data_IF_132439640995
#
_entry.id   IF_132439640995
#
_cell.length_a   1.000
_cell.length_b   1.000
_cell.length_c   1.000
_cell.angle_alpha   90.00
_cell.angle_beta   90.00
_cell.angle_gamma   90.00
#
_symmetry.space_group_name_H-M   'P 1'
#
loop_
_entity.id
_entity.type
_entity.pdbx_description
1 polymer ?
#
# COMPACT_ATOMS: atom_id res chain seq x y z
N UNK A 1 -12.19 13.97 -0.04
CA UNK A 1 -10.75 14.02 -0.67
C UNK A 1 -10.80 15.24 -1.05
N UNK A 2 -11.31 15.92 -2.10
CA UNK A 2 -11.19 16.86 -2.65
C UNK A 2 -10.82 18.27 -1.68
N UNK A 3 -11.10 18.19 -0.66
CA UNK A 3 -10.42 19.61 0.05
C UNK A 3 -8.88 19.28 0.39
N UNK A 4 -8.69 18.24 0.26
CA UNK A 4 -6.97 17.75 0.35
C UNK A 4 -6.33 18.11 -1.22
N UNK A 5 -7.13 18.42 -2.21
CA UNK A 5 -6.55 18.67 -3.52
C UNK A 5 -7.02 17.68 -4.78
N UNK A 6 -6.74 18.28 -6.18
CA UNK A 6 -6.86 17.45 -7.03
C UNK A 6 -6.60 15.99 -6.88
N UNK A 7 -7.23 14.98 -7.77
CA UNK A 7 -7.13 13.73 -7.71
C UNK A 7 -5.74 13.49 -8.43
N UNK A 8 -5.02 14.14 -8.94
CA UNK A 8 -3.32 14.48 -9.83
C UNK A 8 -2.56 14.37 -8.50
N UNK A 9 -2.79 14.81 -7.36
CA UNK A 9 -2.14 15.39 -6.70
C UNK A 9 -1.90 14.97 -5.70
N UNK A 10 -3.32 14.24 -5.02
CA UNK A 10 -3.07 13.40 -4.24
C UNK A 10 -3.52 11.69 -4.43
N UNK A 11 -2.85 11.20 -3.69
CA UNK A 11 -2.97 9.81 -4.09
C UNK A 11 -3.15 9.04 -2.70
N UNK A 12 -4.55 8.08 -2.14
CA UNK A 12 -5.20 7.23 -1.33
C UNK A 12 -4.69 5.56 -1.53
N UNK A 13 -4.40 4.88 -0.09
CA UNK A 13 -4.85 3.92 -0.02
C UNK A 13 -5.80 3.95 1.42
N UNK A 14 -6.67 2.70 1.25
CA UNK A 14 -7.34 2.42 1.76
C UNK A 14 -6.97 1.97 2.92
N UNK A 15 -7.83 2.22 4.25
CA UNK A 15 -6.69 2.00 5.92
C UNK A 15 -8.25 0.90 6.20
N UNK A 16 -8.16 0.08 7.62
CA UNK A 16 -9.02 -1.02 7.85
C UNK A 16 -10.56 -0.44 8.26
N UNK A 17 -10.62 0.71 8.30
CA UNK A 17 -11.90 1.27 8.74
C UNK A 17 -12.67 1.60 7.76
N UNK A 18 -12.18 1.41 6.43
CA UNK A 18 -12.49 1.99 5.46
C UNK A 18 -13.24 0.72 4.73
N UNK A 19 -12.61 -0.46 5.20
CA UNK A 19 -13.34 -1.68 4.34
C UNK A 19 -14.37 -2.26 6.16
N UNK A 20 -14.09 -1.85 7.00
CA UNK A 20 -14.94 -2.13 8.50
C UNK A 20 -15.98 -3.18 8.17
N UNK A 21 -16.77 -3.24 7.46
CA UNK A 21 -18.04 -4.01 7.13
C UNK A 21 -18.00 -4.45 5.44
N UNK A 22 -18.71 -5.78 5.54
CA UNK A 22 -18.72 -6.18 4.05
C UNK A 22 -19.40 -5.83 2.97
N UNK A 23 -18.97 -4.67 1.92
CA UNK A 23 -19.08 -4.10 0.78
C UNK A 23 -18.79 -2.50 1.09
N UNK A 24 -18.31 -2.63 2.12
CA UNK A 24 -17.76 -0.79 2.33
C UNK A 24 -16.87 -0.62 1.65
N UNK A 25 -15.39 -1.65 1.30
CA UNK A 25 -14.40 -1.44 0.20
C UNK A 25 -14.77 -1.25 -0.92
N UNK A 26 -15.73 -1.91 -1.42
CA UNK A 26 -16.59 -1.30 -2.97
C UNK A 26 -17.26 -0.51 -2.89
N UNK A 27 -17.87 0.56 -1.99
CA UNK A 27 -18.10 1.67 -1.67
C UNK A 27 -17.18 2.27 -1.89
N UNK A 28 -16.21 2.10 -0.94
CA UNK A 28 -14.53 3.05 -1.26
C UNK A 28 -13.43 2.86 -2.73
N UNK A 29 -13.72 2.18 -3.31
CA UNK A 29 -13.75 1.98 -4.36
C UNK A 29 -14.23 2.58 -5.60
N UNK A 30 -15.62 3.05 -5.29
CA UNK A 30 -16.51 3.78 -5.90
C UNK A 30 -16.18 5.70 -5.63
N UNK A 31 -16.19 5.65 -4.30
CA UNK A 31 -16.27 7.07 -4.85
C UNK A 31 -14.78 7.70 -4.46
N UNK A 32 -13.75 7.01 -4.08
CA UNK A 32 -12.38 7.58 -4.09
C UNK A 32 -11.30 6.78 -5.27
N UNK A 33 -11.99 6.45 -6.22
CA UNK A 33 -11.37 6.14 -7.55
C UNK A 33 -10.52 6.95 -8.18
N UNK A 34 -10.48 8.18 -8.13
CA UNK A 34 -9.98 8.98 -8.84
C UNK A 34 -8.65 9.30 -8.21
N UNK A 35 -8.29 9.12 -6.81
CA UNK A 35 -7.23 8.93 -5.99
C UNK A 35 -6.53 7.98 -5.79
N UNK A 36 -7.09 6.55 -6.35
CA UNK A 36 -6.57 5.24 -6.15
C UNK A 36 -6.34 4.69 -7.71
N UNK A 37 -6.45 5.29 -8.63
CA UNK A 37 -6.56 4.89 -9.84
C UNK A 37 -5.33 5.27 -10.33
N UNK A 38 -4.48 4.05 -11.06
CA UNK A 38 -3.04 4.49 -11.85
C UNK A 38 -3.10 5.28 -13.08
N UNK A 39 -1.85 5.56 -13.47
CA UNK A 39 -1.53 6.60 -14.51
C UNK A 39 -2.13 6.21 -15.82
N UNK A 40 -2.83 6.61 -16.81
CA UNK A 40 -3.01 5.61 -17.84
C UNK A 40 -4.60 4.43 -17.66
N UNK A 41 -5.22 4.61 -16.54
CA UNK A 41 -5.83 3.21 -16.43
C UNK A 41 -7.03 4.15 -16.09
N UNK A 42 -8.26 3.61 -17.13
CA UNK A 42 -9.49 4.03 -17.42
C UNK A 42 -10.40 2.45 -17.05
N UNK A 43 -10.23 1.95 -16.51
CA UNK A 43 -10.95 0.82 -15.85
C UNK A 43 -11.35 1.10 -14.11
N UNK A 44 -13.13 0.49 -13.90
CA UNK A 44 -13.51 0.45 -12.57
C UNK A 44 -12.39 -0.13 -11.90
N UNK A 45 -12.13 0.75 -10.43
CA UNK A 45 -11.11 0.06 -9.13
C UNK A 45 -11.47 -0.88 -8.31
N UNK A 46 -11.37 -1.77 -8.09
CA UNK A 46 -11.38 -3.27 -7.17
C UNK A 46 -10.26 -3.42 -6.41
N UNK A 47 -10.61 -4.45 -5.54
CA UNK A 47 -9.24 -5.19 -4.77
C UNK A 47 -7.90 -5.63 -5.63
N UNK A 48 -8.27 -6.31 -6.94
CA UNK A 48 -7.01 -6.76 -8.08
C UNK A 48 -6.39 -5.08 -8.89
N UNK A 49 -7.05 -3.99 -8.87
CA UNK A 49 -6.43 -2.82 -8.90
C UNK A 49 -5.45 -2.37 -8.55
N UNK A 50 -5.01 -2.82 -7.22
CA UNK A 50 -3.92 -2.86 -6.40
C UNK A 50 -2.79 -4.17 -6.65
N UNK A 51 -1.77 -3.39 -6.60
CA UNK A 51 -0.94 -1.69 -6.54
C UNK A 51 -1.45 -1.24 -7.56
N UNK A 52 -1.68 0.12 -7.57
CA UNK A 52 -1.47 0.99 -8.42
C UNK A 52 -0.42 1.96 -8.59
N UNK A 53 0.42 2.44 -9.50
CA UNK A 53 1.10 2.78 -9.78
C UNK A 53 0.62 4.47 -10.36
N UNK A 54 1.19 5.20 -9.68
CA UNK A 54 1.32 7.13 -10.11
C UNK A 54 2.65 7.71 -10.37
N UNK A 55 3.03 8.28 -11.87
CA UNK A 55 4.18 8.55 -11.67
C UNK A 55 4.05 10.25 -11.50
N UNK A 56 5.19 10.93 -10.73
CA UNK A 56 5.25 12.30 -10.90
C UNK A 56 7.19 12.54 -10.68
N UNK A 57 7.33 13.16 -11.69
CA UNK A 57 8.90 13.38 -12.17
C UNK A 57 9.18 12.00 -11.78
N UNK A 58 10.42 11.84 -11.32
CA UNK A 58 11.31 11.06 -11.36
C UNK A 58 10.86 9.66 -9.35
N UNK A 59 9.58 10.26 -9.43
CA UNK A 59 8.95 9.12 -8.01
C UNK A 59 8.00 8.52 -8.74
N UNK A 60 8.04 7.10 -8.07
CA UNK A 60 6.61 6.29 -8.40
C UNK A 60 5.98 5.85 -7.44
N UNK A 61 4.74 6.53 -6.96
CA UNK A 61 3.64 6.56 -6.14
C UNK A 61 3.18 4.96 -6.34
N UNK A 62 3.47 3.85 -4.98
CA UNK A 62 3.04 2.73 -5.38
C UNK A 62 1.68 2.35 -4.33
N UNK A 63 0.50 2.83 -4.43
CA UNK A 63 -0.05 2.04 -3.61
C UNK A 63 -0.77 0.80 -3.20
N UNK A 64 -0.47 0.51 -2.33
CA UNK A 64 -0.91 -1.13 -1.97
C UNK A 64 -2.21 -1.57 -1.18
N UNK A 65 -2.97 -2.00 -1.28
CA UNK A 65 -4.18 -2.10 -0.42
C UNK A 65 -3.97 -3.23 0.77
N UNK A 66 -3.97 -3.13 2.21
CA UNK A 66 -4.29 -4.25 3.15
C UNK A 66 -5.65 -4.22 3.83
N UNK A 67 -6.63 -3.20 3.71
CA UNK A 67 -7.74 -2.72 3.96
C UNK A 67 -8.88 -4.29 3.29
N UNK A 68 -9.65 -5.05 4.06
CA UNK A 68 -10.24 -6.13 4.24
C UNK A 68 -11.34 -6.03 5.40
N UNK A 69 -12.68 -6.58 5.53
CA UNK A 69 -13.60 -6.62 6.29
C UNK A 69 -12.99 -7.86 7.19
N UNK A 70 -13.31 -7.13 8.54
CA UNK A 70 -12.80 -8.36 9.68
C UNK A 70 -13.85 -8.95 10.80
N UNK A 71 -13.30 -9.85 11.58
CA UNK A 71 -13.99 -9.87 12.83
C UNK A 71 -14.64 -8.50 13.66
N UNK A 72 -15.76 -8.41 14.75
CA UNK A 72 -15.72 -7.19 15.33
C UNK A 72 -14.50 -7.30 16.43
N UNK A 73 -13.67 -5.98 16.62
CA UNK A 73 -12.93 -5.49 17.19
C UNK A 73 -11.35 -6.12 17.04
N UNK A 74 -11.49 -6.49 15.22
CA UNK A 74 -10.13 -6.55 14.62
C UNK A 74 -9.95 -5.68 13.90
N UNK A 75 -8.96 -5.19 13.58
CA UNK A 75 -8.50 -4.28 12.82
C UNK A 75 -7.09 -4.73 11.85
N UNK A 76 -7.23 -5.93 11.32
CA UNK A 76 -6.06 -6.62 11.04
C UNK A 76 -6.15 -6.39 9.50
N UNK A 77 -4.98 -6.17 8.98
CA UNK A 77 -4.38 -5.75 7.40
C UNK A 77 -4.36 -6.99 6.42
N UNK A 78 -4.48 -7.36 5.53
CA UNK A 78 -4.17 -8.53 4.50
C UNK A 78 -3.26 -8.18 3.12
N UNK A 79 -1.90 -8.33 3.17
CA UNK A 79 -1.32 -8.40 1.88
C UNK A 79 -1.25 -9.98 1.07
N UNK A 80 -2.08 -10.01 0.82
CA UNK A 80 -2.19 -11.88 -0.27
C UNK A 80 -0.76 -11.65 -1.63
N UNK A 81 -0.66 -13.19 -1.94
CA UNK A 81 -0.23 -13.75 -3.05
C UNK A 81 -0.19 -12.51 -4.17
N UNK A 82 -1.37 -12.85 -4.88
CA UNK A 82 -1.49 -12.05 -6.24
C UNK A 82 -1.00 -10.61 -5.99
N UNK A 83 -1.01 -9.57 -5.20
CA UNK A 83 -0.87 -8.94 -4.70
C UNK A 83 0.50 -8.50 -4.59
N UNK A 84 1.08 -9.39 -3.89
CA UNK A 84 2.68 -9.39 -4.07
C UNK A 84 3.33 -9.60 -5.43
N UNK A 85 2.78 -10.70 -6.22
CA UNK A 85 3.65 -10.72 -7.87
C UNK A 85 3.23 -9.45 -8.18
N UNK A 86 2.58 -8.95 -8.22
CA UNK A 86 1.71 -7.41 -9.37
C UNK A 86 2.37 -6.26 -8.55
N UNK A 87 2.66 -6.50 -7.08
CA UNK A 87 3.95 -5.59 -6.35
C UNK A 87 5.44 -5.56 -7.10
N UNK A 88 6.04 -6.85 -6.97
CA UNK A 88 7.16 -6.93 -7.68
C UNK A 88 7.09 -6.92 -9.24
N UNK A 89 6.28 -7.03 -10.00
CA UNK A 89 6.21 -6.53 -11.31
C UNK A 89 6.21 -5.09 -11.81
N UNK A 90 5.68 -4.19 -10.49
CA UNK A 90 6.07 -2.94 -10.93
C UNK A 90 6.85 -2.62 -9.84
N UNK A 91 7.58 -2.73 -9.04
CA UNK A 91 8.91 -2.12 -9.03
C UNK A 91 9.68 -2.54 -9.29
N UNK A 92 9.98 -4.13 -10.20
CA UNK A 92 11.04 -4.15 -11.45
C UNK A 92 10.60 -3.19 -12.48
N UNK A 93 9.83 -2.88 -13.07
CA UNK A 93 9.42 -1.99 -14.21
C UNK A 93 10.01 -1.09 -13.82
N UNK A 94 9.41 -0.05 -13.08
CA UNK A 94 9.89 1.11 -12.33
C UNK A 94 11.56 1.09 -11.90
N UNK A 95 11.90 0.22 -11.60
CA UNK A 95 13.66 0.24 -11.11
C UNK A 95 14.12 0.48 -12.32
N UNK A 96 14.02 -0.37 -13.12
CA UNK A 96 14.16 -0.05 -14.82
C UNK A 96 14.16 1.21 -15.64
N UNK A 97 13.28 1.41 -15.26
CA UNK A 97 13.41 3.57 -15.49
C UNK A 97 14.15 4.34 -14.77
N UNK A 98 14.76 3.95 -13.85
CA UNK A 98 15.40 4.69 -12.43
C UNK A 98 14.53 5.50 -12.01
N UNK A 99 13.71 5.41 -11.52
CA UNK A 99 12.55 6.13 -10.48
C UNK A 99 12.64 5.41 -9.48
N UNK A 100 12.65 6.37 -8.39
CA UNK A 100 12.58 6.70 -6.87
C UNK A 100 11.24 6.17 -6.18
N UNK A 101 10.78 4.72 -5.84
CA UNK A 101 9.89 3.87 -5.58
C UNK A 101 9.67 4.08 -4.41
N UNK A 102 7.95 4.82 -3.99
CA UNK A 102 7.64 5.07 -2.80
C UNK A 102 5.95 4.03 -2.50
N UNK A 103 6.01 3.02 -1.95
CA UNK A 103 5.11 2.60 -1.47
C UNK A 103 4.74 3.24 -0.32
N UNK A 104 2.76 2.99 -0.37
CA UNK A 104 2.15 3.65 0.65
C UNK A 104 1.14 2.09 1.08
N UNK A 105 1.32 2.13 2.11
CA UNK A 105 0.35 0.85 2.84
C UNK A 105 0.08 0.92 4.20
N UNK A 106 -0.97 0.83 3.91
CA UNK A 106 -1.82 1.24 5.35
C UNK A 106 -1.24 0.61 6.51
N UNK A 107 -1.00 -1.16 7.20
CA UNK A 107 -0.74 -1.24 8.29
C UNK A 107 0.80 -1.31 8.27
N UNK A 108 1.31 -0.99 9.48
CA UNK A 108 3.14 -1.48 9.21
C UNK A 108 3.63 -2.63 8.59
N UNK A 109 4.36 -2.81 7.82
CA UNK A 109 4.60 -3.81 7.67
C UNK A 109 5.81 -4.37 7.90
N UNK A 110 6.27 -4.07 9.41
CA UNK A 110 6.85 -4.61 10.74
C UNK A 110 6.27 -5.49 11.58
N UNK A 111 6.99 -6.79 11.96
CA UNK A 111 6.57 -6.91 12.86
C UNK A 111 6.70 -6.68 14.32
N UNK A 112 5.48 -6.58 15.16
CA UNK A 112 5.29 -5.96 16.59
C UNK A 112 5.33 -4.71 16.73
N UNK A 113 5.03 -3.85 15.16
CA UNK A 113 4.71 -2.79 15.31
C UNK A 113 3.20 -1.90 15.89
N UNK A 114 2.56 -3.41 15.67
CA UNK A 114 1.22 -3.03 16.65
C UNK A 114 0.72 -4.38 17.52
N UNK A 115 -0.75 -4.04 18.28
CA UNK A 115 -1.05 -5.07 18.73
C UNK A 115 -1.44 -6.14 17.64
N UNK A 116 -1.64 -7.70 18.17
CA UNK A 116 -2.00 -9.07 17.27
C UNK A 116 -3.06 -8.76 16.25
N UNK A 117 -4.41 -7.72 17.37
CA UNK A 117 -5.38 -7.52 16.49
C UNK A 117 -5.53 -6.34 15.08
N UNK A 118 -4.49 -5.88 15.24
CA UNK A 118 -4.14 -4.78 14.54
C UNK A 118 -3.04 -5.14 13.64
N UNK A 119 -2.73 -6.18 13.38
CA UNK A 119 -1.32 -6.45 12.49
C UNK A 119 -1.24 -6.60 11.35
N UNK A 120 -0.74 -6.70 10.34
CA UNK A 120 -0.58 -6.86 8.83
C UNK A 120 -0.41 -8.20 9.10
N UNK A 121 -1.22 -9.03 8.95
CA UNK A 121 -0.91 -10.45 7.70
C UNK A 121 -0.03 -10.45 6.29
N UNK A 122 1.03 -10.80 6.42
CA UNK A 122 1.60 -11.21 4.87
C UNK A 122 2.59 -10.29 4.82
N UNK A 123 3.22 -10.02 6.45
CA UNK A 123 4.61 -8.94 6.77
C UNK A 123 5.56 -9.76 5.75
N UNK A 124 5.89 -11.45 6.18
CA UNK A 124 7.03 -12.10 5.19
C UNK A 124 7.04 -12.26 4.19
N UNK A 125 5.76 -12.03 3.59
CA UNK A 125 5.77 -12.16 1.81
C UNK A 125 6.07 -10.50 1.67
N UNK A 126 5.31 -9.50 2.30
CA UNK A 126 6.07 -8.14 1.91
C UNK A 126 7.71 -8.18 1.76
N UNK A 127 7.72 -8.59 3.00
CA UNK A 127 10.04 -8.34 3.40
C UNK A 127 10.38 -9.17 1.77
N UNK A 128 9.90 -10.30 1.63
CA UNK A 128 10.36 -10.96 0.43
C UNK A 128 10.36 -10.52 -0.81
N UNK A 129 8.96 -9.65 -1.20
CA UNK A 129 9.32 -8.73 -2.22
C UNK A 129 10.43 -7.48 -2.06
N UNK A 130 10.22 -7.16 -1.01
CA UNK A 130 11.47 -5.61 -0.74
C UNK A 130 12.53 -6.53 -1.14
N UNK A 131 13.11 -7.80 -0.60
CA UNK A 131 14.25 -8.06 -0.40
C UNK A 131 14.68 -8.19 -2.15
N UNK A 132 13.73 -8.80 -2.66
CA UNK A 132 13.94 -9.25 -4.60
C UNK A 132 14.38 -8.07 -4.92
N UNK A 133 13.02 -7.22 -5.31
CA UNK A 133 13.10 -5.95 -6.05
C UNK A 133 13.27 -4.77 -5.61
N UNK A 134 13.37 -4.69 -4.09
CA UNK A 134 13.64 -3.17 -3.41
C UNK A 134 12.77 -2.06 -3.64
N UNK A 135 12.75 -1.63 -3.15
CA UNK A 135 11.98 -0.05 -2.61
C UNK A 135 13.37 1.03 -1.94
N UNK A 136 12.65 2.22 -2.11
CA UNK A 136 13.33 3.24 -1.47
C UNK A 136 13.02 3.90 -0.43
N UNK A 137 11.47 4.13 -0.44
CA UNK A 137 10.65 4.38 0.78
C UNK A 137 8.95 3.21 1.00
N UNK A 138 8.87 3.22 2.34
CA UNK A 138 7.51 2.30 2.71
C UNK A 138 6.43 4.02 3.23
N UNK A 139 5.67 4.25 3.27
CA UNK A 139 5.02 5.25 4.21
C UNK A 139 3.94 3.84 4.76
N UNK A 140 3.45 4.50 6.00
CA UNK A 140 2.52 3.36 6.87
C UNK A 140 1.80 4.58 7.73
N UNK A 141 0.85 4.03 7.87
CA UNK A 141 -0.38 4.25 9.03
C UNK A 141 -0.74 3.34 10.00
N UNK A 142 -1.81 3.78 10.67
CA UNK A 142 -2.61 2.63 11.41
C UNK A 142 -2.42 2.55 12.99
N UNK A 143 -1.19 2.96 13.25
CA UNK A 143 -0.50 2.59 14.96
C UNK A 143 -0.97 3.97 14.93
N UNK A 144 -1.02 5.48 14.69
CA UNK A 144 -1.31 6.61 15.11
C UNK A 144 -0.17 7.34 15.80
N UNK A 145 0.92 6.93 15.66
CA UNK A 145 1.42 7.50 16.42
C UNK A 145 3.01 7.51 15.18
N UNK A 146 3.92 8.32 15.57
CA UNK A 146 5.02 8.44 15.05
C UNK A 146 5.77 7.40 14.84
N UNK A 147 6.44 6.84 13.78
CA UNK A 147 7.19 5.43 13.92
C UNK A 147 8.29 5.45 12.98
N UNK A 148 9.52 5.23 13.25
CA UNK A 148 10.30 5.26 12.17
C UNK A 148 11.37 3.41 12.22
N UNK A 149 11.06 3.04 11.14
CA UNK A 149 11.51 1.57 10.93
C UNK A 149 12.41 1.37 9.81
N UNK A 150 13.35 0.37 9.55
CA UNK A 150 13.57 -0.31 8.57
C UNK A 150 13.69 -1.23 8.71
N UNK A 151 13.70 -1.83 7.31
CA UNK A 151 13.21 -3.02 5.98
C UNK A 151 14.30 -3.56 5.42
N UNK A 152 14.96 -4.61 5.00
CA UNK A 152 15.55 -4.93 4.32
C UNK A 152 16.79 -5.84 4.15
N UNK A 153 17.38 -6.59 2.82
CA UNK A 153 18.70 -7.52 3.98
C UNK A 153 19.33 -6.69 4.37
N UNK A 154 21.07 -7.09 5.26
CA UNK A 154 22.17 -6.45 5.53
C UNK A 154 22.70 -5.58 4.60
N UNK A 155 22.68 -4.45 4.85
CA UNK A 155 23.15 -3.70 4.01
C UNK A 155 22.60 -2.44 3.42
N UNK A 156 21.40 -2.58 2.60
CA UNK A 156 20.27 -1.75 2.25
C UNK A 156 19.22 -2.00 3.11
N UNK A 157 18.81 -0.59 3.77
CA UNK A 157 17.62 0.25 4.43
C UNK A 157 17.12 0.87 3.82
N UNK A 158 15.83 0.09 3.55
CA UNK A 158 14.42 0.93 3.31
C UNK A 158 13.88 1.41 4.49
N UNK A 159 13.74 2.64 4.56
CA UNK A 159 12.68 3.53 5.75
C UNK A 159 11.46 3.16 5.38
N UNK A 160 10.73 2.67 6.63
CA UNK A 160 8.94 2.29 6.47
C UNK A 160 8.79 3.30 7.95
#
# INVERSE_FOLDING_TARGET
LETLGSANDVSVVPGNHDAYVPGAFDKVCRSWAPWMTGDGINSPIDRNSFPYLRVRGDIALIGVTTARATAPFMANGFFMEGQAERLGNILDATARQGLFRAIMIHHPPVRGAVSQHKRLFGIARFHKVIRRYGAELVLHGHSHLPSLFTIGPRGVKVPV
#
